data_IF_151577233226
#
_entry.id   IF_151577233226
#
_cell.length_a   1.000
_cell.length_b   1.000
_cell.length_c   1.000
_cell.angle_alpha   90.00
_cell.angle_beta   90.00
_cell.angle_gamma   90.00
#
_symmetry.space_group_name_H-M   'P 1'
#
loop_
_entity.id
_entity.type
_entity.pdbx_description
1 polymer ?
#
# COMPACT_ATOMS: atom_id res chain seq x y z
N UNK A 1 -13.85 28.44 -92.10
CA UNK A 1 -13.46 28.84 -91.06
C UNK A 1 -14.21 28.22 -89.69
N UNK A 2 -14.37 26.60 -90.44
CA UNK A 2 -15.51 25.35 -89.56
C UNK A 2 -14.94 24.05 -89.18
N UNK A 3 -13.51 24.59 -89.13
CA UNK A 3 -12.15 23.47 -88.59
C UNK A 3 -11.89 23.18 -87.73
N UNK A 4 -11.69 24.50 -86.89
CA UNK A 4 -10.96 24.87 -85.47
C UNK A 4 -12.06 24.90 -84.56
N UNK A 5 -13.70 25.05 -84.98
CA UNK A 5 -14.40 24.73 -83.85
C UNK A 5 -14.48 23.43 -83.04
N UNK A 6 -14.48 22.56 -83.99
CA UNK A 6 -14.92 20.72 -84.17
C UNK A 6 -13.37 20.09 -82.93
N UNK A 7 -12.01 21.09 -83.52
CA UNK A 7 -11.27 20.37 -82.55
C UNK A 7 -11.39 21.34 -80.86
N UNK A 8 -11.75 21.82 -80.82
CA UNK A 8 -12.05 22.67 -79.44
C UNK A 8 -12.69 22.02 -78.42
N UNK A 9 -14.19 21.70 -79.29
CA UNK A 9 -14.79 20.88 -78.54
C UNK A 9 -14.96 19.37 -78.42
N UNK A 10 -13.84 18.71 -79.30
CA UNK A 10 -12.99 17.40 -78.66
C UNK A 10 -12.21 17.33 -77.82
N UNK A 11 -11.22 18.34 -77.45
CA UNK A 11 -10.66 18.77 -76.49
C UNK A 11 -11.31 19.04 -75.05
N UNK A 12 -11.89 19.74 -75.16
CA UNK A 12 -13.11 20.09 -73.88
C UNK A 12 -13.73 18.93 -73.14
N UNK A 13 -14.12 17.97 -74.09
CA UNK A 13 -15.15 16.80 -73.81
C UNK A 13 -13.91 15.94 -72.91
N UNK A 14 -12.81 15.87 -74.06
CA UNK A 14 -11.87 14.63 -73.03
C UNK A 14 -11.29 15.13 -72.13
N UNK A 15 -10.78 16.89 -71.10
CA UNK A 15 -10.92 17.30 -70.35
C UNK A 15 -11.76 16.97 -69.40
N UNK A 16 -13.15 17.51 -69.53
CA UNK A 16 -14.31 17.14 -68.77
C UNK A 16 -14.63 15.39 -68.08
N UNK A 17 -14.04 14.19 -69.28
CA UNK A 17 -14.26 12.97 -68.89
C UNK A 17 -12.66 12.50 -68.05
N UNK A 18 -11.97 13.32 -68.50
CA UNK A 18 -10.84 13.05 -67.21
C UNK A 18 -10.75 13.77 -66.00
N UNK A 19 -11.28 15.28 -65.72
CA UNK A 19 -11.72 15.46 -64.64
C UNK A 19 -12.66 14.96 -63.53
N UNK A 20 -13.57 14.26 -64.56
CA UNK A 20 -14.61 13.12 -63.74
C UNK A 20 -13.99 11.87 -63.58
N UNK A 21 -13.70 11.25 -63.90
CA UNK A 21 -12.18 10.17 -63.63
C UNK A 21 -11.47 10.38 -62.49
N UNK A 22 -10.78 11.65 -62.66
CA UNK A 22 -10.38 11.97 -61.46
C UNK A 22 -11.21 11.90 -60.13
N UNK A 23 -12.07 12.80 -60.20
CA UNK A 23 -13.01 13.03 -59.09
C UNK A 23 -13.78 11.50 -58.68
N UNK A 24 -14.08 10.65 -58.92
CA UNK A 24 -14.65 9.51 -59.22
C UNK A 24 -13.45 8.69 -57.92
N UNK A 25 -12.31 8.69 -58.75
CA UNK A 25 -11.18 7.71 -57.89
C UNK A 25 -10.78 8.23 -56.75
N UNK A 26 -10.78 10.00 -56.50
CA UNK A 26 -10.60 10.95 -55.47
C UNK A 26 -12.04 10.51 -54.09
N UNK A 27 -12.76 10.16 -54.68
CA UNK A 27 -14.02 9.86 -53.66
C UNK A 27 -14.23 8.66 -53.18
N UNK A 28 -13.73 7.49 -53.95
CA UNK A 28 -13.52 6.22 -53.86
C UNK A 28 -12.34 6.05 -52.52
N UNK A 29 -11.56 6.71 -53.03
CA UNK A 29 -9.87 6.88 -51.81
C UNK A 29 -10.43 7.29 -50.69
N UNK A 30 -10.86 8.52 -50.76
CA UNK A 30 -11.61 8.89 -49.49
C UNK A 30 -12.91 8.04 -48.62
N UNK A 31 -13.76 7.42 -49.08
CA UNK A 31 -13.95 6.41 -48.71
C UNK A 31 -13.51 5.21 -47.90
N UNK A 32 -12.22 4.81 -48.76
CA UNK A 32 -11.81 3.63 -48.32
C UNK A 32 -10.85 4.03 -46.74
N UNK A 33 -10.59 5.22 -47.00
CA UNK A 33 -9.70 6.28 -45.61
C UNK A 33 -10.63 5.97 -44.51
N UNK A 34 -11.59 6.22 -44.51
CA UNK A 34 -13.03 6.42 -43.56
C UNK A 34 -12.92 5.15 -43.18
N UNK A 35 -13.52 4.26 -43.72
CA UNK A 35 -13.38 3.01 -43.53
C UNK A 35 -12.84 2.19 -42.85
N UNK A 36 -11.35 2.43 -43.17
CA UNK A 36 -10.08 1.54 -41.93
C UNK A 36 -9.87 2.80 -41.03
N UNK A 37 -10.05 3.90 -41.00
CA UNK A 37 -10.39 4.55 -39.72
C UNK A 37 -11.24 4.04 -38.70
N UNK A 38 -12.67 4.02 -38.94
CA UNK A 38 -13.55 3.41 -38.27
C UNK A 38 -13.32 1.97 -37.77
N UNK A 39 -12.87 1.96 -38.78
CA UNK A 39 -12.69 -0.14 -38.56
C UNK A 39 -11.49 -0.06 -37.46
N UNK A 40 -10.41 0.68 -37.43
CA UNK A 40 -9.41 0.66 -36.47
C UNK A 40 -9.73 1.02 -35.15
N UNK A 41 -10.73 2.06 -35.14
CA UNK A 41 -10.72 2.75 -33.90
C UNK A 41 -11.99 1.62 -33.40
N UNK A 42 -13.07 0.76 -34.10
CA UNK A 42 -13.94 0.23 -33.15
C UNK A 42 -12.72 -1.15 -32.87
N UNK A 43 -12.22 -1.72 -33.53
CA UNK A 43 -11.09 -2.88 -33.35
C UNK A 43 -10.08 -2.55 -31.33
N UNK A 44 -9.89 -1.04 -31.71
CA UNK A 44 -9.53 -0.31 -30.43
C UNK A 44 -10.34 -0.27 -29.60
N UNK A 45 -11.56 -0.41 -29.91
CA UNK A 45 -12.65 0.28 -28.55
C UNK A 45 -13.22 -1.40 -27.80
N UNK A 46 -13.07 -2.49 -29.00
CA UNK A 46 -13.60 -3.58 -28.94
C UNK A 46 -12.65 -3.94 -27.61
N UNK A 47 -11.18 -4.21 -28.30
CA UNK A 47 -9.71 -4.39 -26.81
C UNK A 47 -9.97 -4.11 -25.77
N UNK A 48 -10.15 -2.70 -25.74
CA UNK A 48 -10.16 -1.84 -24.22
C UNK A 48 -11.00 -2.80 -23.88
N UNK A 49 -12.57 -2.68 -24.45
CA UNK A 49 -13.79 -3.67 -23.34
C UNK A 49 -13.34 -4.77 -23.23
N UNK A 50 -12.69 -5.48 -24.04
CA UNK A 50 -12.12 -6.85 -23.80
C UNK A 50 -10.98 -7.21 -22.42
N UNK A 51 -10.27 -6.04 -22.57
CA UNK A 51 -9.87 -5.79 -21.45
C UNK A 51 -9.84 -5.80 -19.99
N UNK A 52 -10.75 -4.53 -20.30
CA UNK A 52 -11.91 -4.30 -18.86
C UNK A 52 -12.33 -5.33 -18.54
N UNK A 53 -12.91 -6.32 -19.08
CA UNK A 53 -13.77 -7.37 -18.85
C UNK A 53 -12.92 -8.61 -18.26
N UNK A 54 -11.82 -8.53 -18.77
CA UNK A 54 -10.50 -9.28 -18.37
C UNK A 54 -10.15 -9.10 -16.96
N UNK A 55 -9.93 -7.52 -16.70
CA UNK A 55 -9.84 -6.88 -15.23
C UNK A 55 -10.81 -7.32 -14.41
N UNK A 56 -12.08 -6.94 -14.64
CA UNK A 56 -13.00 -7.44 -13.39
C UNK A 56 -13.23 -8.72 -13.14
N UNK A 57 -12.94 -9.95 -14.44
CA UNK A 57 -13.11 -11.18 -13.91
C UNK A 57 -11.96 -11.96 -13.08
N UNK A 58 -10.70 -10.93 -13.16
CA UNK A 58 -9.41 -11.22 -12.36
C UNK A 58 -9.85 -10.35 -10.95
N UNK A 59 -10.15 -9.31 -10.52
CA UNK A 59 -10.56 -9.29 -9.48
C UNK A 59 -11.73 -9.94 -8.76
N UNK A 60 -12.80 -9.87 -9.47
CA UNK A 60 -13.51 -11.11 -8.66
C UNK A 60 -13.50 -12.49 -8.47
N UNK A 61 -12.24 -13.02 -9.53
CA UNK A 61 -11.66 -14.17 -9.05
C UNK A 61 -10.65 -13.65 -7.40
N UNK A 62 -10.15 -12.77 -7.67
CA UNK A 62 -9.18 -12.55 -6.27
C UNK A 62 -10.04 -12.08 -5.36
N UNK A 63 -11.26 -11.56 -4.87
CA UNK A 63 -12.05 -11.45 -4.23
C UNK A 63 -12.48 -12.85 -3.95
N UNK A 64 -13.10 -13.31 -4.45
CA UNK A 64 -13.45 -14.73 -4.42
C UNK A 64 -12.94 -15.61 -3.94
N UNK A 65 -11.48 -15.69 -4.21
CA UNK A 65 -10.48 -16.81 -3.49
C UNK A 65 -10.31 -15.88 -1.96
N UNK A 66 -10.06 -14.94 -1.57
CA UNK A 66 -10.29 -14.43 -0.22
C UNK A 66 -11.39 -14.95 0.71
N UNK A 67 -12.78 -14.48 -0.46
CA UNK A 67 -13.73 -15.30 0.66
C UNK A 67 -13.64 -16.49 0.61
N UNK A 68 -13.46 -17.20 -0.15
CA UNK A 68 -13.23 -18.98 -0.09
C UNK A 68 -12.09 -19.12 1.06
N UNK A 69 -11.27 -18.44 1.32
CA UNK A 69 -10.05 -18.57 2.50
C UNK A 69 -11.17 -18.35 3.82
N UNK A 70 -11.93 -17.20 3.66
CA UNK A 70 -12.48 -17.29 4.88
C UNK A 70 -13.03 -17.76 5.30
N UNK A 71 -14.33 -18.03 4.51
CA UNK A 71 -15.31 -19.53 4.44
C UNK A 71 -14.41 -20.40 4.94
N UNK A 72 -13.81 -20.86 4.74
CA UNK A 72 -13.03 -22.28 4.88
C UNK A 72 -12.38 -21.42 6.38
N UNK A 73 -11.50 -20.87 6.98
CA UNK A 73 -11.24 -20.71 8.39
C UNK A 73 -12.81 -20.79 8.93
N UNK A 74 -13.87 -19.75 8.89
CA UNK A 74 -15.50 -19.97 9.45
C UNK A 74 -15.55 -21.63 9.34
N UNK A 75 -15.18 -22.37 8.73
CA UNK A 75 -16.26 -24.07 8.58
C UNK A 75 -15.28 -24.46 9.51
N UNK A 76 -13.93 -24.55 9.41
CA UNK A 76 -12.97 -25.24 10.13
C UNK A 76 -13.19 -25.18 11.48
N UNK A 77 -13.81 -23.26 12.25
CA UNK A 77 -14.02 -23.25 13.23
C UNK A 77 -14.97 -23.79 13.76
N UNK A 78 -16.38 -23.40 12.75
CA UNK A 78 -17.86 -24.08 12.87
C UNK A 78 -17.71 -25.61 13.64
N UNK A 79 -16.89 -25.99 12.50
CA UNK A 79 -16.55 -27.92 12.52
C UNK A 79 -15.50 -28.33 14.16
N UNK A 80 -14.67 -26.93 14.50
CA UNK A 80 -14.21 -27.17 15.43
C UNK A 80 -15.22 -27.16 16.57
N UNK A 81 -15.92 -26.26 16.35
CA UNK A 81 -17.14 -25.61 17.28
C UNK A 81 -18.27 -26.81 17.80
N UNK A 82 -18.57 -27.61 16.85
CA UNK A 82 -19.64 -28.82 16.54
C UNK A 82 -18.44 -30.11 17.65
N UNK A 83 -17.91 -30.20 17.15
CA UNK A 83 -17.37 -31.64 17.98
C UNK A 83 -16.88 -31.31 19.24
N UNK A 84 -16.38 -30.43 19.36
CA UNK A 84 -15.74 -29.91 20.93
C UNK A 84 -16.82 -29.17 21.70
N UNK A 85 -17.69 -29.45 22.44
CA UNK A 85 -18.92 -28.71 23.05
C UNK A 85 -18.28 -28.01 24.25
N UNK A 86 -17.19 -28.85 24.75
CA UNK A 86 -15.92 -28.23 26.04
C UNK A 86 -15.52 -27.37 25.76
N UNK A 87 -15.56 -26.44 24.06
CA UNK A 87 -14.49 -25.09 24.03
C UNK A 87 -15.92 -24.13 24.28
N UNK A 88 -17.09 -24.54 25.05
CA UNK A 88 -18.31 -23.35 25.25
C UNK A 88 -17.99 -23.78 26.96
N UNK A 89 -17.66 -24.53 27.53
CA UNK A 89 -17.44 -24.50 29.24
C UNK A 89 -16.45 -23.42 29.52
N UNK A 90 -16.66 -22.32 29.90
CA UNK A 90 -15.41 -21.49 30.14
C UNK A 90 -15.01 -21.69 31.33
N UNK A 91 -13.82 -22.30 31.34
CA UNK A 91 -13.45 -22.73 32.69
C UNK A 91 -12.90 -21.55 33.44
N UNK A 92 -12.35 -21.89 34.81
CA UNK A 92 -12.31 -20.91 35.75
C UNK A 92 -11.04 -19.94 35.13
N UNK A 93 -9.95 -20.85 34.81
CA UNK A 93 -8.25 -20.29 33.99
C UNK A 93 -8.61 -19.56 32.84
N UNK A 94 -9.59 -19.68 31.74
CA UNK A 94 -9.99 -19.18 30.96
C UNK A 94 -10.77 -17.73 30.74
N UNK A 95 -11.36 -17.62 32.55
CA UNK A 95 -11.85 -16.19 32.78
C UNK A 95 -10.56 -15.47 33.38
N UNK A 96 -9.73 -16.22 33.88
CA UNK A 96 -8.34 -15.49 34.54
C UNK A 96 -7.55 -15.12 33.60
N UNK A 97 -6.85 -15.65 32.32
CA UNK A 97 -6.62 -15.07 31.30
C UNK A 97 -7.29 -14.27 30.33
N UNK A 98 -8.39 -14.26 30.30
CA UNK A 98 -9.63 -13.38 29.65
C UNK A 98 -9.22 -11.62 30.31
N UNK A 99 -9.41 -11.83 31.38
CA UNK A 99 -9.26 -10.59 32.50
C UNK A 99 -7.75 -10.10 32.55
N UNK A 100 -6.80 -11.09 32.34
CA UNK A 100 -5.29 -10.64 32.72
C UNK A 100 -4.99 -9.95 31.26
N UNK A 101 -5.85 -10.51 30.27
CA UNK A 101 -5.47 -9.95 28.61
C UNK A 101 -6.35 -8.32 28.58
N UNK A 102 -7.12 -8.49 29.42
CA UNK A 102 -7.95 -7.37 29.29
C UNK A 102 -6.96 -6.10 29.71
N UNK A 103 -6.39 -6.31 31.31
CA UNK A 103 -6.06 -5.68 31.73
C UNK A 103 -4.48 -5.25 31.34
N UNK A 104 -3.71 -6.30 30.87
CA UNK A 104 -2.85 -5.83 29.84
C UNK A 104 -3.13 -5.17 28.57
N UNK A 105 -4.32 -5.18 28.41
CA UNK A 105 -4.58 -4.09 26.93
C UNK A 105 -4.94 -2.71 27.46
N UNK A 106 -5.49 -2.50 28.68
CA UNK A 106 -5.60 -1.47 29.28
C UNK A 106 -4.96 -0.72 29.29
N UNK A 107 -3.45 -1.49 30.02
CA UNK A 107 -2.15 -0.78 30.57
C UNK A 107 -1.49 -0.24 29.56
N UNK A 108 -1.36 -1.09 28.38
CA UNK A 108 -1.07 -0.75 26.71
C UNK A 108 -1.70 0.37 26.06
N UNK A 109 -2.56 0.82 26.31
CA UNK A 109 -3.34 1.93 26.04
C UNK A 109 -2.21 3.21 26.30
N UNK A 110 -1.86 3.30 27.45
CA UNK A 110 -1.21 4.34 27.57
C UNK A 110 0.27 4.50 26.59
N UNK A 111 0.92 3.56 26.69
CA UNK A 111 2.28 3.60 25.95
C UNK A 111 2.15 4.10 23.99
N UNK A 112 0.97 3.12 23.62
CA UNK A 112 0.30 3.73 22.27
C UNK A 112 0.12 4.94 22.22
N UNK A 113 -0.60 5.40 23.22
CA UNK A 113 -0.94 7.19 23.03
C UNK A 113 0.28 7.73 23.06
N UNK A 114 1.28 7.61 23.74
CA UNK A 114 1.92 8.43 23.95
C UNK A 114 3.62 7.97 22.82
N UNK A 115 3.53 7.20 22.15
CA UNK A 115 4.09 5.92 21.42
C UNK A 115 3.38 7.25 19.73
N UNK A 116 2.06 7.26 19.68
CA UNK A 116 1.47 8.00 18.72
C UNK A 116 1.45 9.79 18.30
N UNK A 117 1.41 9.71 19.89
CA UNK A 117 1.79 11.43 20.41
C UNK A 117 2.95 11.82 19.82
N UNK A 118 4.28 11.14 20.16
CA UNK A 118 5.67 11.31 19.81
C UNK A 118 5.65 11.47 18.07
N UNK A 119 5.12 10.27 17.55
CA UNK A 119 4.61 10.36 16.32
C UNK A 119 4.58 11.28 15.18
N UNK A 120 3.43 12.03 15.74
CA UNK A 120 2.61 12.91 15.44
C UNK A 120 3.18 14.36 15.79
N UNK A 121 3.77 14.49 16.56
CA UNK A 121 4.90 15.86 16.90
C UNK A 121 6.00 15.43 15.85
N UNK A 122 6.74 14.79 15.34
CA UNK A 122 7.71 14.49 14.54
C UNK A 122 6.96 14.66 13.02
N UNK A 123 5.74 13.81 12.54
CA UNK A 123 4.97 14.50 11.29
C UNK A 123 4.81 15.93 11.16
N UNK A 124 4.35 16.43 12.14
CA UNK A 124 4.48 17.76 12.00
C UNK A 124 5.59 18.29 12.18
N UNK A 125 6.48 18.21 12.18
CA UNK A 125 7.92 18.52 12.45
C UNK A 125 8.34 18.81 10.73
N UNK A 126 7.93 17.47 10.34
CA UNK A 126 8.28 17.00 9.10
C UNK A 126 7.58 17.88 7.83
N UNK A 127 6.35 19.00 8.28
CA UNK A 127 5.88 19.28 7.68
C UNK A 127 4.79 18.17 6.84
N UNK A 128 5.01 16.96 7.02
CA UNK A 128 3.55 16.31 5.88
C UNK A 128 2.35 15.98 7.13
N UNK A 129 1.73 16.05 6.22
CA UNK A 129 -0.31 15.54 6.35
C UNK A 129 -0.32 14.36 7.38
N UNK A 130 -0.49 14.59 8.45
CA UNK A 130 -0.76 13.66 9.70
C UNK A 130 -1.94 12.61 8.86
N UNK A 131 -2.88 13.26 8.51
CA UNK A 131 -4.15 12.15 7.63
C UNK A 131 -3.24 11.44 6.66
N UNK A 132 -2.37 11.60 5.78
CA UNK A 132 -1.28 10.73 4.73
C UNK A 132 -0.49 9.42 5.52
N UNK A 133 0.03 10.21 7.13
CA UNK A 133 0.66 9.24 7.82
C UNK A 133 0.16 8.09 9.09
N UNK A 134 -1.33 8.18 8.86
CA UNK A 134 -2.25 7.44 10.16
C UNK A 134 -1.37 6.33 10.52
N UNK A 135 -1.27 5.60 9.11
CA UNK A 135 -0.58 4.27 9.06
C UNK A 135 0.91 4.27 10.24
N UNK A 136 1.26 5.28 9.46
CA UNK A 136 3.03 5.70 10.32
C UNK A 136 2.69 5.87 11.46
N UNK A 137 1.75 6.56 12.25
CA UNK A 137 1.42 6.99 13.76
C UNK A 137 0.78 5.84 14.25
N UNK A 138 0.14 5.51 13.62
CA UNK A 138 -0.38 4.05 14.47
C UNK A 138 0.60 2.77 14.61
N UNK A 139 1.23 2.98 13.60
CA UNK A 139 2.36 1.92 13.76
C UNK A 139 3.65 1.93 14.73
N UNK A 140 3.51 3.52 15.11
CA UNK A 140 4.58 4.21 15.99
C UNK A 140 3.73 3.61 17.14
N UNK A 141 2.72 3.74 17.58
CA UNK A 141 2.48 3.53 18.88
C UNK A 141 2.01 1.85 19.38
N UNK A 142 2.14 1.11 18.15
CA UNK A 142 2.47 0.22 18.05
C UNK A 142 3.60 -0.06 19.28
N UNK A 143 4.91 0.15 18.00
CA UNK A 143 5.96 -0.04 18.68
C UNK A 143 6.69 0.33 19.92
N UNK A 144 5.72 1.56 20.33
CA UNK A 144 5.62 2.08 21.71
C UNK A 144 4.90 1.15 22.87
N UNK A 145 3.82 0.45 22.50
CA UNK A 145 3.61 -0.72 22.97
C UNK A 145 4.40 -1.80 23.07
N UNK A 146 5.07 -2.41 22.37
CA UNK A 146 6.08 -3.18 22.35
C UNK A 146 6.96 -2.95 22.98
N UNK A 147 7.79 -1.96 22.88
CA UNK A 147 8.67 -1.66 24.00
C UNK A 147 8.30 -1.39 25.11
N UNK A 148 7.43 -0.91 25.59
CA UNK A 148 6.66 -0.90 27.29
C UNK A 148 6.96 -2.53 27.59
N UNK A 149 6.24 -3.34 27.03
CA UNK A 149 6.31 -5.31 27.11
C UNK A 149 7.92 -5.44 27.49
N UNK A 150 8.51 -5.12 26.06
CA UNK A 150 9.89 -5.54 26.08
C UNK A 150 10.25 -5.03 27.38
N UNK A 151 10.38 -4.02 28.05
CA UNK A 151 11.71 -3.73 29.40
C UNK A 151 10.47 -4.26 30.79
N UNK A 152 9.14 -3.85 30.21
CA UNK A 152 8.43 -4.60 32.07
C UNK A 152 8.51 -6.16 31.92
N UNK A 153 8.59 -7.04 30.68
CA UNK A 153 8.86 -8.51 30.79
C UNK A 153 10.34 -8.65 30.82
N UNK A 154 11.42 -7.45 31.35
CA UNK A 154 12.64 -8.42 31.47
C UNK A 154 13.20 -8.76 29.92
N UNK A 155 12.49 -9.34 28.88
CA UNK A 155 12.51 -9.73 28.03
C UNK A 155 14.15 -9.64 26.83
N UNK A 156 14.23 -8.52 27.44
CA UNK A 156 15.36 -7.36 26.42
C UNK A 156 16.59 -7.53 27.08
N UNK A 157 16.65 -7.52 28.46
CA UNK A 157 18.16 -7.93 29.45
C UNK A 157 18.09 -8.89 29.49
N UNK A 158 17.23 -9.77 29.12
CA UNK A 158 17.26 -11.36 29.23
C UNK A 158 18.26 -11.64 28.05
N UNK A 159 18.14 -11.39 26.62
CA UNK A 159 18.53 -11.80 25.59
C UNK A 159 20.00 -11.37 25.43
N UNK A 160 19.77 -9.86 26.35
CA UNK A 160 21.43 -8.86 26.32
C UNK A 160 22.55 -9.10 27.25
N UNK A 161 21.58 -9.86 28.24
CA UNK A 161 22.69 -10.10 29.61
C UNK A 161 23.84 -11.06 28.94
N UNK A 162 23.66 -12.15 27.99
CA UNK A 162 25.12 -13.34 27.56
C UNK A 162 25.73 -12.24 26.68
N UNK A 163 25.87 -11.05 26.30
CA UNK A 163 26.63 -10.44 25.57
C UNK A 163 27.00 -9.49 26.11
N UNK A 164 26.39 -9.24 27.22
CA UNK A 164 27.18 -7.79 28.12
C UNK A 164 28.19 -8.57 29.36
N UNK A 165 28.28 -9.49 29.88
CA UNK A 165 28.40 -10.00 31.16
C UNK A 165 28.88 -11.45 30.94
N UNK A 166 29.94 -11.90 29.90
CA UNK A 166 30.43 -13.40 30.66
C UNK A 166 31.01 -13.86 31.58
N UNK A 167 30.35 -13.77 32.44
CA UNK A 167 31.13 -14.43 33.90
C UNK A 167 30.46 -13.75 35.53
N UNK A 168 29.15 -13.29 35.50
CA UNK A 168 29.18 -12.51 37.00
C UNK A 168 27.58 -12.94 36.85
N UNK A 169 27.36 -13.96 38.17
CA UNK A 169 26.28 -14.14 39.00
C UNK A 169 25.26 -13.58 39.56
N UNK A 170 25.28 -11.86 39.46
CA UNK A 170 24.54 -11.30 39.79
C UNK A 170 23.33 -10.45 38.66
N UNK A 171 22.67 -11.44 37.78
CA UNK A 171 21.99 -11.13 36.91
C UNK A 171 20.41 -10.69 37.42
N UNK A 172 20.17 -11.52 38.36
CA UNK A 172 19.03 -11.64 39.13
C UNK A 172 18.39 -10.09 39.53
N UNK A 173 19.55 -9.43 40.66
CA UNK A 173 19.46 -7.52 40.89
C UNK A 173 19.15 -6.74 39.62
N UNK A 174 19.22 -7.37 38.46
CA UNK A 174 19.14 -5.91 38.00
C UNK A 174 17.51 -5.88 37.08
N UNK A 175 17.52 -7.41 37.16
CA UNK A 175 15.84 -7.89 36.67
C UNK A 175 15.01 -7.52 37.82
N UNK A 176 15.24 -7.50 38.80
CA UNK A 176 14.25 -7.25 40.10
C UNK A 176 14.48 -5.57 40.26
N UNK A 177 15.53 -4.43 39.99
CA UNK A 177 15.61 -3.34 39.55
C UNK A 177 14.91 -2.85 39.37
N UNK A 178 14.11 -3.62 37.68
CA UNK A 178 13.46 -3.12 36.91
C UNK A 178 12.04 -3.32 36.95
N UNK A 179 11.78 -4.87 37.87
CA UNK A 179 10.73 -4.70 37.63
C UNK A 179 10.18 -4.77 38.95
N UNK A 180 10.67 -4.15 40.21
CA UNK A 180 9.99 -3.68 41.47
C UNK A 180 10.03 -1.91 41.66
N UNK A 181 10.87 -1.14 41.17
CA UNK A 181 10.92 0.62 41.13
C UNK A 181 9.47 0.78 40.71
N UNK A 182 8.37 1.05 41.60
CA UNK A 182 7.44 1.74 41.11
C UNK A 182 7.07 3.27 41.14
N UNK A 183 6.23 3.99 40.67
CA UNK A 183 6.06 5.34 39.91
C UNK A 183 6.91 6.55 39.42
N UNK A 184 8.05 6.29 39.51
CA UNK A 184 9.46 6.72 39.08
C UNK A 184 9.67 5.78 37.73
N UNK A 185 9.41 4.65 37.72
CA UNK A 185 9.74 4.02 36.16
C UNK A 185 8.78 4.63 35.44
N UNK A 186 7.64 4.82 35.74
CA UNK A 186 6.29 5.18 34.93
C UNK A 186 6.58 6.02 33.55
N UNK A 187 7.60 7.25 34.43
CA UNK A 187 7.61 8.44 33.42
C UNK A 187 8.48 8.18 32.64
N UNK A 188 9.66 7.39 33.11
CA UNK A 188 10.94 7.45 32.28
C UNK A 188 10.72 5.86 31.10
N UNK A 189 9.52 5.29 31.70
CA UNK A 189 8.85 4.45 30.02
C UNK A 189 7.75 5.03 29.38
N UNK A 190 7.42 6.51 29.81
CA UNK A 190 6.97 7.25 28.60
C UNK A 190 7.91 7.83 27.96
N UNK A 191 8.72 8.45 28.71
CA UNK A 191 9.76 9.15 27.70
C UNK A 191 9.96 8.37 26.66
N UNK A 192 10.20 7.07 27.37
CA UNK A 192 10.69 5.83 25.95
C UNK A 192 9.95 5.51 24.88
N UNK A 193 8.50 5.41 25.60
CA UNK A 193 7.19 5.51 24.75
C UNK A 193 7.57 6.32 23.35
N UNK A 194 7.61 7.81 24.01
CA UNK A 194 7.54 9.27 22.96
C UNK A 194 8.32 8.79 22.44
N UNK A 195 9.55 8.96 22.73
CA UNK A 195 11.34 9.32 22.05
C UNK A 195 11.08 7.72 20.90
N UNK A 196 10.60 6.13 21.04
CA UNK A 196 10.20 5.44 19.93
C UNK A 196 9.22 5.47 19.12
N UNK A 197 8.39 6.46 19.84
CA UNK A 197 7.18 7.08 18.63
C UNK A 197 7.82 7.99 17.69
N UNK A 198 8.30 8.57 17.89
CA UNK A 198 9.84 9.66 17.29
C UNK A 198 10.58 9.46 16.27
N UNK A 199 11.21 8.14 16.98
CA UNK A 199 11.96 7.50 16.45
C UNK A 199 12.10 6.54 15.09
N UNK A 200 10.71 5.91 15.44
CA UNK A 200 9.78 4.74 14.46
C UNK A 200 9.42 5.95 12.91
N UNK A 201 8.77 7.05 13.36
CA UNK A 201 8.09 7.87 12.09
C UNK A 201 9.76 8.56 11.44
N UNK A 202 10.42 8.85 12.26
CA UNK A 202 11.70 9.46 11.39
C UNK A 202 12.12 8.10 10.98
N UNK A 203 12.11 6.83 10.77
CA UNK A 203 13.27 6.14 9.95
C UNK A 203 12.57 6.12 8.53
N UNK A 204 11.15 6.20 8.73
CA UNK A 204 9.95 6.30 7.74
C UNK A 204 10.50 7.35 6.83
N UNK A 205 10.62 8.62 7.48
CA UNK A 205 10.44 9.95 6.53
C UNK A 205 11.55 10.22 5.82
N UNK A 206 12.72 9.32 6.75
CA UNK A 206 14.30 9.40 5.94
C UNK A 206 14.19 8.54 4.48
N UNK A 207 13.58 7.02 4.89
CA UNK A 207 13.50 6.19 3.98
C UNK A 207 12.69 6.79 2.88
N UNK A 208 11.64 7.44 2.82
CA UNK A 208 10.65 8.21 1.83
C UNK A 208 11.27 9.12 1.01
N UNK A 209 12.22 9.97 1.86
CA UNK A 209 12.68 11.04 0.91
C UNK A 209 14.07 10.52 0.39
N UNK A 210 15.08 9.69 0.99
CA UNK A 210 16.09 8.90 -0.01
C UNK A 210 15.46 8.38 -1.12
N UNK A 211 14.33 7.50 -1.04
CA UNK A 211 13.89 7.18 -2.31
C UNK A 211 13.54 8.11 -3.51
N UNK A 212 12.70 9.00 -2.84
CA UNK A 212 12.26 10.51 -4.30
C UNK A 212 13.56 11.29 -4.45
N UNK A 213 14.77 11.31 -3.35
CA UNK A 213 15.78 12.26 -3.67
C UNK A 213 16.57 11.11 -5.29
N UNK A 214 16.85 9.88 -4.72
CA UNK A 214 17.12 8.73 -5.98
C UNK A 214 16.49 8.71 -7.19
N UNK A 215 15.00 8.60 -7.23
CA UNK A 215 14.33 8.84 -7.84
C UNK A 215 14.24 10.03 -8.99
N UNK A 216 14.49 11.05 -8.57
CA UNK A 216 14.61 12.39 -8.72
C UNK A 216 16.08 12.68 -10.13
N UNK A 217 16.85 11.82 -8.94
CA UNK A 217 18.64 11.97 -9.71
C UNK A 217 18.47 11.22 -10.81
N UNK A 218 17.83 9.79 -10.79
CA UNK A 218 17.95 9.21 -12.03
C UNK A 218 16.89 9.64 -13.38
N UNK A 219 15.76 9.99 -13.01
CA UNK A 219 14.89 10.84 -13.80
C UNK A 219 15.71 12.12 -14.58
N UNK A 220 16.24 12.67 -14.00
CA UNK A 220 17.65 13.73 -14.52
C UNK A 220 18.66 13.41 -15.58
N UNK A 221 19.07 12.10 -15.01
CA UNK A 221 20.19 11.26 -15.46
C UNK A 221 20.11 10.55 -16.73
N UNK A 222 18.11 10.32 -16.95
CA UNK A 222 17.76 9.66 -17.85
C UNK A 222 17.67 11.20 -19.25
N UNK A 223 17.21 11.98 -18.81
CA UNK A 223 16.89 13.01 -19.59
C UNK A 223 18.16 13.74 -19.99
N UNK A 224 19.26 13.90 -19.57
CA UNK A 224 20.45 14.30 -19.80
C UNK A 224 21.19 13.57 -20.86
N UNK A 225 21.19 12.18 -20.96
CA UNK A 225 21.48 10.85 -21.75
C UNK A 225 20.90 11.15 -23.14
N UNK A 226 19.59 11.97 -23.13
CA UNK A 226 18.68 11.79 -24.36
C UNK A 226 18.94 12.83 -25.07
N UNK A 227 19.09 14.39 -24.91
CA UNK A 227 19.47 15.42 -24.98
C UNK A 227 21.18 15.31 -26.21
#
# INVERSE_FOLDING_TARGET
>A
MSEQTKTQESETNKEQVELKAVESSNTERTESWEKRYYSKEAIKERAKAEEIQKQEKAELRRMLSVAVVFCFAFFVLYFLSINNPDLYTINSETLTIVNEAFNALVLLMVPFFLGSLGAIARVLLAGMKVTHSLTLIVSSGMMGMFSWVGIKSGILVALLTPYIQPGNNNVQSTVDLVGDAGSHNFYSMALVAIIIGMFSSNIYIFVNQKVERLTKEEVKRSSETKA
#
